data_IF_761589567993
#
_entry.id   IF_761589567993
#
_cell.length_a   1.000
_cell.length_b   1.000
_cell.length_c   1.000
_cell.angle_alpha   90.00
_cell.angle_beta   90.00
_cell.angle_gamma   90.00
#
_symmetry.space_group_name_H-M   'P 1'
#
loop_
_entity.id
_entity.type
_entity.pdbx_description
1 polymer ?
#
# COMPACT_ATOMS: atom_id res chain seq x y z
N UNK A 1 44.45 24.36 -43.41
CA UNK A 1 44.70 23.13 -42.20
C UNK A 1 43.17 22.64 -41.82
N UNK A 2 43.07 21.65 -41.97
CA UNK A 2 42.39 20.47 -41.68
C UNK A 2 41.98 19.50 -40.26
N UNK A 3 41.24 20.16 -38.92
CA UNK A 3 41.09 19.12 -38.25
C UNK A 3 39.86 19.52 -37.40
N UNK A 4 38.61 19.09 -37.24
CA UNK A 4 38.52 17.53 -37.30
C UNK A 4 37.57 16.73 -35.96
N UNK A 5 36.44 16.85 -35.62
CA UNK A 5 35.85 16.10 -35.01
C UNK A 5 35.73 16.90 -33.46
N UNK A 6 34.24 16.55 -32.79
CA UNK A 6 33.38 14.92 -32.74
C UNK A 6 32.17 15.49 -31.63
N UNK A 7 31.15 14.95 -32.67
CA UNK A 7 30.39 15.03 -31.93
C UNK A 7 30.05 13.96 -30.89
N UNK A 8 29.41 14.15 -29.52
CA UNK A 8 28.82 13.27 -29.13
C UNK A 8 27.58 13.93 -28.77
N UNK A 9 26.88 12.86 -28.61
CA UNK A 9 25.19 13.06 -28.79
C UNK A 9 25.61 12.30 -27.57
N UNK A 10 24.59 12.23 -26.17
CA UNK A 10 24.11 11.66 -25.09
C UNK A 10 22.59 11.76 -25.16
N UNK A 11 21.84 10.21 -25.26
CA UNK A 11 20.58 10.13 -25.33
C UNK A 11 20.73 9.60 -23.81
N UNK A 12 20.59 10.24 -22.96
CA UNK A 12 20.12 9.30 -21.74
C UNK A 12 18.36 8.75 -22.35
N UNK A 13 18.76 7.71 -22.72
CA UNK A 13 17.29 6.83 -22.05
C UNK A 13 16.67 6.71 -20.63
N UNK A 14 16.11 7.07 -20.37
CA UNK A 14 14.89 7.32 -19.41
C UNK A 14 14.47 5.83 -19.83
N UNK A 15 14.77 5.49 -18.66
CA UNK A 15 13.98 3.89 -18.88
C UNK A 15 12.58 4.14 -17.95
N UNK A 16 11.30 4.22 -18.54
CA UNK A 16 10.14 4.15 -17.77
C UNK A 16 10.05 2.91 -16.93
N UNK A 17 10.29 3.43 -15.50
CA UNK A 17 10.41 2.40 -14.23
C UNK A 17 9.32 2.35 -14.12
N UNK A 18 8.31 1.29 -14.43
CA UNK A 18 7.14 0.69 -14.48
C UNK A 18 6.71 1.08 -13.07
N UNK A 19 5.72 2.02 -13.46
CA UNK A 19 4.65 2.02 -11.62
C UNK A 19 4.33 1.23 -11.14
N UNK A 20 4.09 0.98 -9.63
CA UNK A 20 3.05 -0.16 -9.49
C UNK A 20 2.20 0.71 -9.72
N UNK A 21 1.37 0.39 -10.65
CA UNK A 21 0.28 0.76 -11.29
C UNK A 21 -0.49 0.41 -10.04
N UNK A 22 -1.75 1.72 -9.66
CA UNK A 22 -2.59 1.86 -9.19
C UNK A 22 -3.67 0.30 -9.67
N UNK A 23 -3.38 -0.71 -8.92
CA UNK A 23 -4.53 -1.69 -8.96
C UNK A 23 -5.88 -1.38 -9.32
N UNK A 24 -6.15 -0.60 -10.24
CA UNK A 24 -7.62 -0.64 -10.88
C UNK A 24 -8.22 -1.73 -11.33
N UNK A 25 -8.50 -2.41 -10.23
CA UNK A 25 -9.67 -3.64 -10.52
C UNK A 25 -10.02 -4.27 -11.94
N UNK A 26 -8.65 -5.06 -12.33
CA UNK A 26 -9.29 -5.97 -13.51
C UNK A 26 -9.50 -6.85 -12.48
N UNK A 27 -11.02 -7.67 -12.52
CA UNK A 27 -11.69 -8.64 -12.36
C UNK A 27 -10.39 -9.98 -13.15
N UNK A 28 -9.78 -10.11 -12.24
CA UNK A 28 -8.94 -11.55 -12.50
C UNK A 28 -9.68 -12.74 -12.65
N UNK A 29 -10.69 -13.24 -13.70
CA UNK A 29 -11.48 -14.55 -13.56
C UNK A 29 -10.30 -15.53 -13.81
N UNK A 30 -9.96 -15.89 -12.77
CA UNK A 30 -8.76 -16.95 -12.65
C UNK A 30 -9.51 -18.66 -13.29
N UNK A 31 -8.70 -19.07 -14.11
CA UNK A 31 -8.77 -20.35 -14.48
C UNK A 31 -7.51 -21.13 -14.36
N UNK A 32 -7.33 -21.95 -13.28
CA UNK A 32 -6.51 -22.79 -12.81
C UNK A 32 -6.86 -23.15 -11.93
N UNK A 33 -6.77 -24.78 -11.29
CA UNK A 33 -7.10 -25.63 -10.89
C UNK A 33 -6.64 -25.94 -9.88
N UNK A 34 -7.42 -25.91 -8.58
CA UNK A 34 -8.07 -26.94 -7.63
C UNK A 34 -7.10 -27.69 -6.63
N UNK A 35 -6.71 -26.42 -5.78
CA UNK A 35 -7.06 -26.71 -4.28
C UNK A 35 -7.53 -26.02 -3.47
N UNK A 36 -9.01 -26.55 -2.84
CA UNK A 36 -10.14 -26.09 -2.99
C UNK A 36 -9.73 -25.45 -1.15
N UNK A 37 -9.45 -23.58 -1.74
CA UNK A 37 -9.04 -22.74 -0.56
C UNK A 37 -10.78 -22.77 0.28
N UNK A 38 -10.26 -23.06 1.71
CA UNK A 38 -11.63 -23.18 2.55
C UNK A 38 -10.89 -21.59 3.56
N UNK A 39 -12.30 -20.66 2.80
CA UNK A 39 -12.25 -19.36 3.56
C UNK A 39 -13.27 -19.28 4.50
N UNK A 40 -13.74 -19.25 5.95
CA UNK A 40 -14.23 -18.95 7.12
C UNK A 40 -13.91 -17.92 8.05
N UNK A 41 -15.10 -17.48 8.40
CA UNK A 41 -15.01 -15.67 8.97
C UNK A 41 -15.39 -16.43 10.56
N UNK A 42 -14.72 -15.82 11.71
CA UNK A 42 -14.83 -15.81 13.00
C UNK A 42 -15.20 -14.81 13.74
N UNK A 43 -16.58 -15.19 14.43
CA UNK A 43 -17.16 -13.84 14.97
C UNK A 43 -16.25 -14.71 16.32
N UNK A 44 -15.78 -13.92 17.29
CA UNK A 44 -15.66 -13.97 18.53
C UNK A 44 -17.15 -14.39 19.40
N UNK A 45 -16.94 -15.34 20.03
CA UNK A 45 -18.04 -15.64 21.33
C UNK A 45 -16.83 -15.07 22.51
N UNK A 46 -17.88 -14.02 22.94
CA UNK A 46 -17.51 -13.48 24.45
C UNK A 46 -17.95 -14.35 25.43
N UNK A 47 -16.43 -15.02 25.45
CA UNK A 47 -17.04 -16.10 26.60
C UNK A 47 -16.97 -15.17 28.13
N UNK A 48 -17.83 -15.11 28.28
CA UNK A 48 -18.33 -14.75 29.93
C UNK A 48 -18.19 -16.04 30.67
N UNK A 49 -17.06 -16.09 31.33
CA UNK A 49 -16.61 -17.47 32.12
C UNK A 49 -17.94 -17.07 33.39
N UNK A 50 -18.91 -18.06 33.42
CA UNK A 50 -19.57 -18.51 34.50
C UNK A 50 -19.74 -20.07 34.43
N UNK A 51 -19.12 -20.54 36.02
CA UNK A 51 -18.72 -21.92 35.89
C UNK A 51 -19.49 -22.95 36.18
N UNK A 52 -19.72 -24.09 35.74
CA UNK A 52 -20.91 -25.30 35.49
C UNK A 52 -20.47 -26.51 35.08
N UNK A 53 -19.68 -27.55 35.43
CA UNK A 53 -19.99 -28.50 35.09
C UNK A 53 -20.97 -29.37 34.60
N UNK A 54 -20.75 -29.97 33.36
CA UNK A 54 -21.26 -31.25 32.80
C UNK A 54 -21.41 -31.87 31.75
N UNK A 55 -21.08 -32.99 31.36
CA UNK A 55 -20.16 -33.35 30.22
C UNK A 55 -22.00 -33.85 29.20
N UNK A 56 -22.27 -33.74 27.85
CA UNK A 56 -23.06 -34.37 27.50
C UNK A 56 -23.08 -34.14 25.87
N UNK A 57 -22.57 -34.87 24.94
CA UNK A 57 -22.36 -34.95 23.96
C UNK A 57 -23.71 -34.91 22.77
N UNK A 58 -23.86 -32.92 22.54
CA UNK A 58 -24.85 -32.51 21.93
C UNK A 58 -24.03 -32.32 20.76
N UNK A 59 -24.14 -32.55 19.46
CA UNK A 59 -24.14 -31.85 18.17
C UNK A 59 -24.57 -30.43 18.19
N UNK A 60 -23.78 -29.90 17.95
CA UNK A 60 -24.11 -28.20 18.37
C UNK A 60 -24.46 -27.71 16.55
N UNK A 61 -26.11 -27.25 16.86
CA UNK A 61 -26.22 -26.50 15.64
C UNK A 61 -25.75 -24.93 15.84
N UNK A 62 -25.71 -24.48 14.50
CA UNK A 62 -25.15 -23.08 14.64
C UNK A 62 -26.16 -21.92 15.07
N UNK A 63 -26.22 -21.38 16.00
CA UNK A 63 -26.51 -20.45 16.82
C UNK A 63 -26.64 -19.12 16.71
N UNK A 64 -27.40 -18.77 15.38
CA UNK A 64 -27.32 -17.39 14.82
C UNK A 64 -27.89 -16.42 15.70
N UNK A 65 -26.93 -15.67 16.41
CA UNK A 65 -27.47 -14.57 17.68
C UNK A 65 -26.56 -13.19 17.44
N UNK A 66 -27.23 -12.21 17.41
CA UNK A 66 -27.77 -10.90 17.14
C UNK A 66 -26.33 -9.78 17.45
N UNK A 67 -26.32 -9.58 15.91
CA UNK A 67 -25.17 -8.22 15.34
C UNK A 67 -25.59 -6.90 16.80
N UNK A 68 -24.50 -6.68 16.98
CA UNK A 68 -24.11 -5.27 18.05
C UNK A 68 -24.90 -4.11 16.68
N UNK A 69 -25.29 -3.65 16.37
CA UNK A 69 -25.93 -2.88 15.12
C UNK A 69 -25.46 -1.50 15.67
N UNK A 70 -23.97 -0.87 15.51
CA UNK A 70 -23.65 0.17 15.91
C UNK A 70 -24.88 0.94 14.66
N UNK A 71 -25.47 1.79 15.51
CA UNK A 71 -26.89 2.64 14.27
C UNK A 71 -25.74 3.62 13.46
N UNK A 72 -25.78 3.47 12.59
CA UNK A 72 -25.63 4.73 11.39
C UNK A 72 -24.88 4.46 10.02
N UNK A 73 -25.96 4.01 8.70
CA UNK A 73 -25.90 4.03 7.35
C UNK A 73 -24.86 2.52 6.68
N UNK A 74 -24.60 1.96 7.25
CA UNK A 74 -24.16 0.83 6.21
C UNK A 74 -24.27 -0.14 6.58
N UNK A 75 -24.82 -1.13 6.50
CA UNK A 75 -25.24 -2.66 6.29
C UNK A 75 -24.27 -3.47 6.29
N UNK A 76 -22.74 -3.21 7.05
CA UNK A 76 -21.54 -3.87 6.81
C UNK A 76 -21.84 -4.65 8.11
N UNK A 77 -21.39 -5.67 8.02
CA UNK A 77 -21.08 -7.13 9.23
C UNK A 77 -19.46 -7.10 9.35
N UNK A 78 -18.97 -6.16 10.04
CA UNK A 78 -17.40 -5.83 10.46
C UNK A 78 -17.36 -7.31 11.09
N UNK A 79 -16.30 -7.84 11.24
CA UNK A 79 -15.44 -9.07 11.38
C UNK A 79 -13.99 -9.01 12.49
N UNK A 80 -13.73 -9.61 13.23
CA UNK A 80 -12.37 -9.57 13.95
C UNK A 80 -11.06 -10.92 13.47
N UNK A 81 -11.50 -11.80 12.96
CA UNK A 81 -11.03 -12.74 12.14
C UNK A 81 -11.34 -13.40 10.95
N UNK A 82 -10.28 -13.95 10.01
CA UNK A 82 -10.58 -14.63 8.82
C UNK A 82 -9.95 -16.16 9.25
N UNK A 83 -10.20 -17.08 8.74
CA UNK A 83 -9.88 -18.49 8.43
C UNK A 83 -9.46 -18.75 6.71
N UNK A 84 -8.05 -18.73 6.78
CA UNK A 84 -7.94 -19.47 5.73
C UNK A 84 -6.73 -20.35 5.43
N UNK A 85 -7.12 -21.68 4.80
CA UNK A 85 -6.56 -22.58 4.72
C UNK A 85 -6.46 -22.79 6.23
N UNK A 86 -7.88 -22.95 7.20
CA UNK A 86 -7.48 -23.85 7.98
C UNK A 86 -7.12 -22.72 9.63
N UNK A 87 -5.83 -21.85 8.61
CA UNK A 87 -5.32 -20.88 9.68
C UNK A 87 -6.42 -19.82 10.20
N UNK A 88 -6.17 -19.20 11.45
CA UNK A 88 -6.97 -18.02 11.31
C UNK A 88 -6.00 -17.05 11.76
N UNK A 89 -6.71 -15.96 10.64
CA UNK A 89 -5.65 -14.27 10.78
C UNK A 89 -6.58 -13.31 11.35
N UNK A 90 -6.07 -12.80 12.71
CA UNK A 90 -6.93 -11.75 13.14
C UNK A 90 -6.68 -10.16 12.48
N UNK A 91 -7.62 -9.07 13.08
CA UNK A 91 -7.02 -7.56 13.10
C UNK A 91 -5.85 -7.16 13.37
N UNK A 92 -5.21 -6.18 12.74
CA UNK A 92 -3.99 -6.17 13.77
C UNK A 92 -2.60 -7.12 13.11
N UNK A 93 -2.87 -8.32 12.54
CA UNK A 93 -2.26 -9.21 12.39
C UNK A 93 -1.12 -8.96 11.59
N UNK A 94 0.42 -9.29 11.12
CA UNK A 94 0.91 -9.02 9.61
C UNK A 94 0.78 -10.47 8.84
N UNK A 95 0.70 -10.27 7.63
CA UNK A 95 0.58 -11.34 6.84
C UNK A 95 1.60 -10.89 5.42
N UNK A 96 1.86 -12.19 5.10
CA UNK A 96 2.79 -12.13 3.38
C UNK A 96 1.35 -12.48 2.90
N UNK A 97 1.56 -11.76 1.72
CA UNK A 97 0.02 -11.64 0.85
C UNK A 97 0.93 -11.71 -0.25
N UNK A 98 0.05 -12.80 -1.69
CA UNK A 98 0.32 -13.34 -2.82
C UNK A 98 1.29 -12.08 -3.87
N UNK A 99 2.46 -12.29 -4.35
CA UNK A 99 2.62 -11.39 -5.35
C UNK A 99 1.94 -11.59 -7.25
N UNK A 100 1.14 -11.06 -7.39
CA UNK A 100 0.71 -11.00 -9.00
C UNK A 100 1.93 -11.61 -9.80
N UNK A 101 3.36 -11.86 -9.71
CA UNK A 101 4.06 -11.79 -10.38
C UNK A 101 5.16 -12.81 -10.23
N UNK A 102 4.46 -14.00 -9.43
CA UNK A 102 5.53 -14.63 -8.44
C UNK A 102 6.90 -14.35 -8.17
N UNK A 103 6.94 -12.97 -7.75
CA UNK A 103 7.90 -12.73 -7.08
C UNK A 103 7.81 -12.34 -5.59
N UNK A 104 8.74 -12.03 -5.00
CA UNK A 104 8.39 -12.05 -3.33
C UNK A 104 7.53 -11.63 -2.79
N UNK A 105 6.80 -12.21 -1.69
CA UNK A 105 5.32 -11.42 -1.38
C UNK A 105 5.24 -10.46 -1.07
N UNK A 106 4.35 -9.77 -1.15
CA UNK A 106 3.69 -8.52 -0.24
C UNK A 106 3.80 -8.56 1.22
N UNK A 107 4.14 -7.86 2.09
CA UNK A 107 3.72 -7.60 3.30
C UNK A 107 2.82 -6.70 3.65
N UNK A 108 1.84 -7.13 4.30
CA UNK A 108 0.88 -6.41 4.92
C UNK A 108 0.24 -6.19 6.52
N UNK A 109 -0.30 -5.70 6.86
CA UNK A 109 -1.18 -5.82 8.06
C UNK A 109 -2.70 -5.47 7.98
N UNK A 110 -3.43 -6.54 7.99
CA UNK A 110 -4.78 -7.15 8.25
C UNK A 110 -5.34 -5.53 8.82
N UNK A 111 -6.05 -4.84 8.34
CA UNK A 111 -6.63 -3.57 8.80
C UNK A 111 -8.17 -3.48 9.21
N UNK A 112 -9.28 -3.95 8.20
CA UNK A 112 -10.47 -4.27 8.29
C UNK A 112 -10.94 -5.70 7.33
N UNK A 113 -11.97 -5.86 8.12
CA UNK A 113 -12.47 -7.32 7.78
C UNK A 113 -14.07 -7.35 7.97
N UNK A 114 -15.13 -7.13 6.93
CA UNK A 114 -16.19 -6.93 6.98
C UNK A 114 -16.89 -7.80 6.07
N UNK A 115 -18.49 -7.75 5.68
CA UNK A 115 -19.32 -8.07 4.78
C UNK A 115 -20.31 -7.22 4.01
N UNK A 116 -20.41 -6.89 3.05
CA UNK A 116 -21.10 -6.17 2.36
C UNK A 116 -22.87 -6.77 2.61
N UNK A 117 -23.82 -5.97 1.95
CA UNK A 117 -25.01 -6.05 1.72
C UNK A 117 -25.22 -7.25 0.74
N UNK A 118 -24.03 -7.91 -0.27
CA UNK A 118 -24.83 -8.75 -1.24
C UNK A 118 -24.06 -9.90 -0.05
N UNK A 119 -23.25 -10.07 0.71
CA UNK A 119 -22.61 -10.97 1.71
C UNK A 119 -21.64 -11.60 0.82
N UNK A 120 -20.90 -10.37 0.33
CA UNK A 120 -19.60 -10.68 -0.35
C UNK A 120 -19.06 -9.74 1.01
N UNK A 121 -17.47 -10.54 1.40
CA UNK A 121 -16.82 -10.74 2.31
C UNK A 121 -15.34 -9.90 1.93
N UNK A 122 -15.02 -8.81 2.75
CA UNK A 122 -14.32 -7.88 1.82
C UNK A 122 -13.19 -7.93 3.08
N UNK A 123 -11.85 -7.65 2.56
CA UNK A 123 -10.56 -7.42 3.29
C UNK A 123 -9.87 -6.38 3.03
N UNK A 124 -8.93 -5.59 3.98
CA UNK A 124 -8.32 -4.26 3.65
C UNK A 124 -7.21 -4.52 3.92
N UNK A 125 -6.41 -4.38 3.78
CA UNK A 125 -4.89 -4.70 4.22
C UNK A 125 -3.88 -3.50 3.75
N UNK A 126 -3.29 -3.06 4.81
CA UNK A 126 -2.38 -1.86 4.79
C UNK A 126 -0.67 -2.22 4.38
N UNK A 127 0.06 -2.00 3.83
CA UNK A 127 0.81 -2.43 2.69
C UNK A 127 1.97 -2.26 4.17
N UNK A 128 2.91 -2.89 4.37
CA UNK A 128 4.15 -2.66 4.43
C UNK A 128 4.98 -2.71 3.40
N UNK A 129 5.69 -1.83 3.32
CA UNK A 129 6.87 -1.42 2.65
C UNK A 129 8.29 -1.78 2.82
N UNK A 130 8.73 -2.77 1.68
CA UNK A 130 10.59 -2.77 1.86
C UNK A 130 11.04 -1.02 1.16
N UNK A 131 12.55 -1.04 1.33
CA UNK A 131 12.93 0.01 0.85
C UNK A 131 12.84 -0.38 -0.70
N UNK A 132 13.28 -1.16 -1.54
CA UNK A 132 12.94 -1.66 -2.93
C UNK A 132 12.01 -1.02 -3.41
N UNK A 133 10.62 -0.97 -2.31
CA UNK A 133 9.32 -0.74 -3.27
C UNK A 133 8.77 0.68 -2.78
N UNK A 134 10.02 1.32 -2.43
CA UNK A 134 9.60 3.07 -1.92
C UNK A 134 10.09 4.13 -2.96
N UNK A 135 9.28 4.99 -3.57
CA UNK A 135 9.57 5.69 -4.78
C UNK A 135 10.04 7.06 -3.21
N UNK A 136 11.77 6.94 -3.84
CA UNK A 136 12.78 7.73 -2.71
C UNK A 136 13.06 8.69 -3.64
N UNK A 137 13.37 9.98 -3.35
CA UNK A 137 14.52 10.97 -3.99
C UNK A 137 15.94 10.46 -3.48
N UNK A 138 16.67 10.42 -4.52
CA UNK A 138 18.06 9.69 -3.98
C UNK A 138 18.66 10.64 -2.74
N UNK A 139 18.01 11.79 -2.39
CA UNK A 139 18.45 12.42 -0.92
C UNK A 139 18.21 11.20 0.27
N UNK A 140 16.83 11.42 -0.12
CA UNK A 140 16.61 10.11 1.34
C UNK A 140 16.79 8.81 1.39
N UNK A 141 17.04 8.43 -0.10
CA UNK A 141 17.14 6.94 0.08
C UNK A 141 18.61 6.58 0.24
N UNK A 142 19.75 7.65 0.00
CA UNK A 142 20.66 7.71 0.80
C UNK A 142 21.11 7.72 2.12
N UNK A 143 20.12 8.59 2.85
CA UNK A 143 19.96 8.75 4.43
C UNK A 143 19.25 7.53 5.38
N UNK A 144 18.91 6.37 4.18
CA UNK A 144 18.36 4.88 4.85
C UNK A 144 19.14 3.95 4.90
N UNK A 145 19.20 3.00 6.04
CA UNK A 145 19.91 1.81 5.74
C UNK A 145 19.25 1.09 4.93
N UNK A 146 20.24 -0.44 4.36
CA UNK A 146 20.09 -0.97 3.57
C UNK A 146 19.53 -2.31 3.99
N UNK A 147 18.63 -2.53 5.01
CA UNK A 147 18.85 -3.79 5.91
C UNK A 147 17.44 -4.69 5.58
N UNK A 148 17.44 -5.69 4.61
CA UNK A 148 16.87 -5.88 3.96
C UNK A 148 15.17 -6.59 4.58
N UNK A 149 15.53 -6.73 6.45
CA UNK A 149 14.32 -7.29 7.15
C UNK A 149 13.94 -5.87 7.73
N UNK A 150 14.57 -4.50 7.38
CA UNK A 150 13.51 -3.24 7.59
C UNK A 150 12.17 -3.49 6.69
N UNK A 151 11.02 -3.12 7.64
CA UNK A 151 10.16 -2.91 6.73
C UNK A 151 9.43 -1.49 7.28
N UNK A 152 8.69 -0.84 6.51
CA UNK A 152 7.76 0.70 6.43
C UNK A 152 6.36 0.49 6.89
N UNK A 153 5.80 1.07 7.45
CA UNK A 153 4.64 1.06 7.80
C UNK A 153 3.88 2.50 7.11
N UNK A 154 2.98 2.19 5.59
CA UNK A 154 2.63 3.25 4.79
C UNK A 154 0.97 3.54 5.25
N UNK A 155 0.69 4.49 4.74
CA UNK A 155 -0.51 4.76 4.88
C UNK A 155 -1.17 3.88 3.20
N UNK A 156 -0.83 3.19 2.32
CA UNK A 156 -1.35 2.88 1.40
C UNK A 156 -2.15 1.33 1.99
N UNK A 157 -3.28 1.55 1.82
CA UNK A 157 -4.32 0.43 1.76
C UNK A 157 -5.26 -0.16 0.68
N UNK A 158 -4.91 -1.30 0.54
CA UNK A 158 -5.53 -1.97 -0.81
C UNK A 158 -6.51 -2.93 -0.19
N UNK A 159 -7.40 -3.50 -1.00
CA UNK A 159 -8.95 -4.51 -1.01
C UNK A 159 -7.88 -5.94 -1.82
N UNK A 160 -7.82 -6.52 -0.78
CA UNK A 160 -7.20 -8.32 -1.03
C UNK A 160 -8.17 -9.02 -0.77
N UNK A 161 -8.55 -10.25 -1.50
CA UNK A 161 -9.14 -11.15 -0.86
C UNK A 161 -8.59 -12.27 -0.22
N UNK A 162 -9.32 -13.13 0.76
CA UNK A 162 -8.86 -13.54 2.16
C UNK A 162 -7.47 -15.03 1.14
N UNK A 163 -8.23 -15.42 0.41
CA UNK A 163 -7.15 -15.87 -0.43
C UNK A 163 -6.13 -15.82 -1.12
N UNK A 164 -5.64 -14.37 -0.75
CA UNK A 164 -4.09 -14.21 -1.05
C UNK A 164 -3.22 -13.95 -0.12
N UNK A 165 -4.01 -14.59 1.32
CA UNK A 165 -2.81 -14.41 2.32
C UNK A 165 -2.28 -16.06 2.18
N UNK A 166 -0.85 -15.60 1.85
CA UNK A 166 0.18 -17.38 2.09
C UNK A 166 0.42 -17.92 3.32
N UNK A 167 0.63 -16.81 4.31
CA UNK A 167 0.76 -16.99 5.73
C UNK A 167 1.07 -15.90 6.98
N UNK A 168 1.44 -15.93 8.18
CA UNK A 168 1.78 -15.15 8.97
C UNK A 168 3.21 -14.37 8.71
N UNK A 169 2.97 -13.30 9.31
CA UNK A 169 4.32 -12.08 9.20
C UNK A 169 4.74 -11.99 10.39
N UNK A 170 5.87 -12.12 11.18
CA UNK A 170 6.06 -11.32 12.53
C UNK A 170 6.81 -10.20 12.12
N UNK A 171 6.20 -8.79 12.80
CA UNK A 171 7.01 -7.90 12.33
C UNK A 171 7.33 -7.29 14.28
N UNK A 172 8.38 -6.90 14.35
CA UNK A 172 8.84 -6.35 15.71
C UNK A 172 9.60 -5.41 15.43
N UNK A 173 9.71 -4.63 16.92
CA UNK A 173 10.80 -3.59 16.94
C UNK A 173 11.97 -3.58 16.24
N UNK A 174 13.04 -2.69 16.02
CA UNK A 174 14.14 -2.75 16.46
C UNK A 174 15.12 -3.48 17.02
N UNK A 175 14.63 -3.31 17.87
CA UNK A 175 15.31 -3.14 19.62
C UNK A 175 15.16 -4.62 19.76
N UNK A 176 14.08 -5.38 19.68
CA UNK A 176 13.59 -6.46 19.67
C UNK A 176 14.24 -7.39 18.59
N UNK A 177 14.36 -6.95 17.46
CA UNK A 177 15.20 -7.60 16.38
C UNK A 177 16.62 -7.99 17.01
N UNK A 178 17.11 -6.79 16.91
CA UNK A 178 18.84 -7.09 17.42
C UNK A 178 18.67 -8.12 18.89
N UNK A 179 18.25 -8.05 19.70
CA UNK A 179 18.15 -8.84 20.66
C UNK A 179 17.98 -10.31 20.21
N UNK A 180 16.82 -10.86 19.49
CA UNK A 180 16.68 -11.59 18.95
C UNK A 180 17.79 -12.31 18.12
N UNK A 181 18.89 -11.73 17.08
CA UNK A 181 20.00 -11.69 16.61
C UNK A 181 21.28 -12.10 17.21
N UNK A 182 21.69 -11.59 18.24
CA UNK A 182 22.53 -11.30 19.43
C UNK A 182 22.37 -12.48 19.96
N UNK A 183 21.36 -12.79 20.50
CA UNK A 183 20.69 -13.90 21.84
C UNK A 183 21.18 -15.41 20.76
N UNK A 184 20.77 -15.43 19.44
CA UNK A 184 20.90 -16.95 18.79
C UNK A 184 22.54 -16.94 18.46
N UNK A 185 23.74 -16.10 18.54
CA UNK A 185 24.72 -15.99 18.40
C UNK A 185 25.67 -16.12 19.53
N UNK A 186 25.21 -16.18 20.72
CA UNK A 186 25.76 -16.11 22.21
C UNK A 186 25.47 -17.80 22.93
N UNK A 187 24.53 -18.31 22.16
CA UNK A 187 24.65 -19.63 22.49
C UNK A 187 24.84 -21.05 21.73
N UNK A 188 25.85 -21.46 21.68
CA UNK A 188 25.87 -22.89 20.82
C UNK A 188 25.82 -23.83 21.49
N UNK A 189 24.97 -24.47 22.59
CA UNK A 189 24.68 -24.96 23.61
C UNK A 189 24.01 -25.94 23.04
N UNK A 190 23.81 -27.15 22.74
CA UNK A 190 23.26 -28.53 22.12
C UNK A 190 22.56 -28.88 21.47
N UNK A 191 22.41 -29.41 20.61
CA UNK A 191 22.09 -29.81 18.99
C UNK A 191 20.47 -30.73 19.94
N UNK A 192 19.50 -29.84 20.19
CA UNK A 192 17.98 -30.90 20.26
C UNK A 192 17.28 -31.01 19.22
N UNK A 193 17.62 -32.00 18.78
CA UNK A 193 16.87 -33.12 17.49
C UNK A 193 15.37 -32.34 16.85
N UNK A 194 14.89 -31.14 16.69
CA UNK A 194 14.08 -30.67 16.14
C UNK A 194 14.65 -30.07 14.53
N UNK A 195 14.81 -30.29 13.52
CA UNK A 195 14.66 -30.18 12.34
C UNK A 195 13.61 -29.36 11.80
N UNK A 196 13.61 -28.56 12.38
CA UNK A 196 12.31 -26.98 11.87
C UNK A 196 13.18 -26.53 10.65
N UNK A 197 13.02 -25.93 9.46
CA UNK A 197 14.22 -25.63 8.19
C UNK A 197 14.59 -24.48 9.17
N UNK A 198 15.57 -23.72 9.94
CA UNK A 198 16.01 -22.53 9.78
C UNK A 198 16.10 -21.53 8.44
N UNK A 199 16.37 -22.20 7.25
CA UNK A 199 16.33 -21.21 6.29
C UNK A 199 14.55 -20.72 5.82
N UNK A 200 13.79 -20.86 6.23
CA UNK A 200 12.34 -20.18 6.51
C UNK A 200 12.16 -19.32 7.05
N UNK A 201 12.52 -19.70 8.62
CA UNK A 201 12.19 -19.05 9.78
C UNK A 201 12.90 -17.03 9.84
N UNK A 202 13.65 -17.34 8.42
CA UNK A 202 14.30 -15.85 8.69
C UNK A 202 13.81 -14.86 7.76
N UNK A 203 12.89 -15.38 6.69
CA UNK A 203 11.97 -14.59 5.76
C UNK A 203 10.74 -14.20 6.60
N UNK A 204 10.48 -14.54 7.93
CA UNK A 204 9.01 -14.59 8.18
C UNK A 204 9.06 -13.23 9.16
N UNK A 205 10.59 -13.20 9.79
CA UNK A 205 10.64 -12.25 10.64
C UNK A 205 11.33 -10.99 10.72
N UNK A 206 10.58 -9.64 10.53
CA UNK A 206 11.02 -8.55 10.15
C UNK A 206 10.93 -7.35 11.38
N UNK A 207 11.52 -6.24 11.09
CA UNK A 207 11.20 -5.05 11.77
C UNK A 207 10.90 -4.08 11.25
N UNK A 208 10.00 -3.16 12.63
CA UNK A 208 9.72 -1.88 11.97
C UNK A 208 10.29 -1.05 12.97
N UNK A 209 10.49 0.18 12.23
CA UNK A 209 11.42 1.43 13.11
C UNK A 209 10.70 2.72 12.90
N UNK A 210 10.03 2.48 11.34
CA UNK A 210 9.94 3.93 10.71
C UNK A 210 8.41 3.73 9.73
N UNK A 211 7.38 4.69 9.45
CA UNK A 211 6.83 4.80 8.66
C UNK A 211 6.87 5.30 7.01
N UNK A 212 6.34 5.21 6.46
CA UNK A 212 6.14 5.99 5.31
C UNK A 212 4.85 6.32 4.92
N UNK A 213 5.11 7.82 4.45
CA UNK A 213 3.61 8.70 3.65
C UNK A 213 3.68 8.81 2.51
N UNK A 214 3.45 7.74 1.63
CA UNK A 214 3.82 8.06 0.27
C UNK A 214 2.96 9.34 -0.55
N UNK A 215 1.69 9.83 0.40
CA UNK A 215 1.32 11.29 -0.42
C UNK A 215 2.45 12.40 -0.32
N UNK A 216 3.31 11.91 0.81
CA UNK A 216 4.20 13.28 1.19
C UNK A 216 5.60 12.72 0.64
N UNK A 217 6.09 11.49 0.57
CA UNK A 217 7.12 11.00 0.38
C UNK A 217 7.94 11.05 1.55
N UNK A 218 7.85 11.11 2.44
CA UNK A 218 8.38 11.57 3.95
C UNK A 218 7.92 10.61 5.05
N UNK A 219 9.07 10.18 5.59
CA UNK A 219 9.46 9.12 6.05
C UNK A 219 9.76 9.55 7.69
N UNK A 220 8.86 9.14 8.73
CA UNK A 220 8.99 9.31 10.16
C UNK A 220 9.17 7.81 10.83
N UNK A 221 9.47 8.69 12.14
CA UNK A 221 10.11 7.54 12.75
C UNK A 221 8.90 6.84 14.11
N UNK A 222 8.58 5.62 14.44
CA UNK A 222 7.60 4.49 14.85
C UNK A 222 8.04 3.71 15.68
N UNK A 223 7.95 3.55 16.69
CA UNK A 223 7.97 3.33 17.83
C UNK A 223 7.01 1.38 17.68
N UNK A 224 7.58 0.63 17.06
CA UNK A 224 6.66 -1.06 16.67
C UNK A 224 6.59 -1.94 18.42
N UNK A 225 7.13 -1.46 19.22
CA UNK A 225 6.44 -2.21 20.25
C UNK A 225 5.08 -1.70 21.23
N UNK A 226 4.85 0.29 21.17
CA UNK A 226 4.31 0.95 21.30
C UNK A 226 2.87 0.69 20.61
N UNK A 227 3.30 0.83 19.23
CA UNK A 227 2.21 0.51 18.19
C UNK A 227 1.84 -0.42 17.42
N UNK A 228 2.49 -1.57 17.34
CA UNK A 228 2.06 -2.91 16.99
C UNK A 228 1.42 -3.66 17.78
N UNK A 229 1.98 -3.31 19.48
CA UNK A 229 1.07 -4.66 20.48
C UNK A 229 0.08 -4.13 20.88
N UNK A 230 -0.63 -3.11 21.17
CA UNK A 230 -1.27 -2.83 21.63
C UNK A 230 -3.19 -2.13 21.20
N UNK A 231 -2.59 -2.74 19.69
CA UNK A 231 -3.72 -2.80 18.53
C UNK A 231 -3.88 -1.29 17.95
N UNK A 232 -2.77 -0.30 18.33
CA UNK A 232 -2.76 0.90 17.87
C UNK A 232 -3.23 1.51 16.62
N UNK A 233 -2.47 0.65 15.31
CA UNK A 233 -2.88 0.12 14.16
C UNK A 233 -3.97 0.16 13.41
N UNK A 234 -4.93 -0.42 14.39
CA UNK A 234 -6.54 -0.27 14.24
C UNK A 234 -7.29 0.65 14.69
N UNK A 235 -6.59 1.91 15.36
CA UNK A 235 -7.20 3.23 15.77
C UNK A 235 -7.36 4.29 14.15
N UNK A 236 -8.64 4.51 14.16
CA UNK A 236 -8.14 5.39 13.16
C UNK A 236 -7.84 7.36 13.21
N UNK A 237 -7.83 7.69 14.67
CA UNK A 237 -7.46 8.89 15.36
C UNK A 237 -5.93 8.20 15.45
N UNK A 238 -5.16 7.29 15.46
CA UNK A 238 -3.19 7.42 15.74
C UNK A 238 -2.98 7.31 14.36
N UNK A 239 -4.02 6.60 13.49
CA UNK A 239 -3.56 6.45 12.08
C UNK A 239 -3.80 7.86 11.39
N UNK A 240 -5.01 8.79 11.69
CA UNK A 240 -4.73 10.02 11.34
C UNK A 240 -3.59 10.98 12.01
N UNK A 241 -3.29 10.87 12.90
CA UNK A 241 -2.13 11.85 13.54
C UNK A 241 -1.04 11.10 13.05
N UNK A 242 -0.40 10.16 12.58
CA UNK A 242 0.55 9.61 12.15
C UNK A 242 0.90 10.12 10.85
N UNK A 243 -0.11 9.97 10.09
CA UNK A 243 0.34 10.66 8.17
C UNK A 243 -0.69 12.10 8.09
N UNK A 244 -0.76 12.65 10.08
CA UNK A 244 -1.07 14.28 9.56
C UNK A 244 0.25 15.12 8.96
N UNK A 245 -0.73 15.98 7.81
CA UNK A 245 0.56 16.67 7.54
C UNK A 245 1.05 17.24 8.36
N UNK A 246 2.43 17.52 8.87
CA UNK A 246 3.03 18.29 9.71
C UNK A 246 3.26 19.24 9.30
N UNK A 247 2.57 20.36 9.83
CA UNK A 247 2.88 21.72 9.05
C UNK A 247 4.49 21.51 8.95
N UNK A 248 5.18 21.74 7.95
CA UNK A 248 6.25 22.10 7.64
C UNK A 248 6.43 23.60 8.39
N UNK A 249 6.80 23.73 8.92
CA UNK A 249 7.99 24.80 9.58
C UNK A 249 8.14 25.18 8.10
N UNK A 250 8.17 26.32 7.37
CA UNK A 250 8.75 25.99 5.55
C UNK A 250 10.33 26.17 6.38
N UNK A 251 10.69 24.56 5.69
CA UNK A 251 12.05 24.55 5.21
C UNK A 251 12.55 26.11 4.76
N UNK A 252 13.85 27.05 4.82
CA UNK A 252 14.13 27.87 5.01
C UNK A 252 13.30 28.83 3.42
N UNK A 253 12.76 29.83 3.46
CA UNK A 253 12.42 30.82 2.26
C UNK A 253 13.40 31.13 1.37
N UNK A 254 14.31 30.32 1.19
CA UNK A 254 15.09 30.27 -0.09
C UNK A 254 14.44 29.18 -0.67
N UNK A 255 14.40 27.96 -0.81
CA UNK A 255 13.49 26.86 -1.40
C UNK A 255 12.15 27.57 -1.96
N UNK A 256 11.12 27.91 -1.14
CA UNK A 256 9.96 28.32 -1.75
C UNK A 256 10.00 29.58 -2.97
N UNK A 257 11.33 30.68 -2.84
CA UNK A 257 11.22 31.67 -3.94
C UNK A 257 11.89 30.70 -5.05
N UNK A 258 12.62 29.46 -5.09
CA UNK A 258 13.43 29.09 -5.99
C UNK A 258 12.33 28.42 -6.96
N UNK A 259 11.15 28.08 -6.74
CA UNK A 259 10.34 27.20 -6.82
C UNK A 259 9.38 28.28 -6.99
N UNK A 260 8.85 28.97 -6.85
CA UNK A 260 7.85 30.59 -7.48
C UNK A 260 8.97 30.46 -8.55
N UNK A 261 9.47 30.96 -9.17
CA UNK A 261 10.28 31.69 -10.18
C UNK A 261 10.60 30.46 -11.13
N UNK A 262 10.71 29.39 -11.25
CA UNK A 262 10.79 28.58 -11.92
C UNK A 262 9.17 28.30 -12.91
N UNK A 263 8.00 28.34 -12.20
CA UNK A 263 6.21 28.23 -12.94
C UNK A 263 6.52 29.71 -13.57
N UNK A 264 7.07 30.95 -12.80
CA UNK A 264 6.68 31.92 -13.51
C UNK A 264 7.48 32.33 -15.28
N UNK A 265 8.66 31.91 -14.63
CA UNK A 265 9.45 31.19 -16.23
C UNK A 265 8.73 30.59 -17.35
N UNK A 266 8.21 29.64 -16.48
CA UNK A 266 6.94 28.57 -17.92
C UNK A 266 6.35 29.00 -18.45
N UNK A 267 5.91 30.00 -17.42
CA UNK A 267 4.31 30.72 -18.52
C UNK A 267 4.68 31.79 -19.54
N UNK A 268 5.76 31.99 -19.22
CA UNK A 268 6.21 33.35 -20.17
C UNK A 268 6.66 33.15 -21.86
N UNK A 269 6.96 31.31 -21.84
CA UNK A 269 7.45 30.78 -22.97
C UNK A 269 6.37 30.19 -23.89
N UNK A 270 5.11 29.99 -23.44
CA UNK A 270 3.69 29.30 -23.71
C UNK A 270 3.22 30.41 -24.98
N UNK A 271 3.25 31.51 -24.51
CA UNK A 271 2.68 32.38 -25.16
C UNK A 271 3.25 33.11 -26.66
N UNK A 272 3.75 32.48 -27.22
CA UNK A 272 4.58 33.09 -28.41
C UNK A 272 4.96 32.53 -29.71
N UNK A 273 3.93 30.92 -29.82
CA UNK A 273 4.01 29.80 -29.97
C UNK A 273 2.48 29.26 -30.52
N UNK A 274 1.83 30.40 -30.80
CA UNK A 274 0.10 29.94 -31.53
C UNK A 274 -0.64 31.21 -32.45
N UNK A 275 0.18 31.25 -33.40
CA UNK A 275 -0.21 32.14 -34.89
C UNK A 275 -0.08 31.61 -35.98
N UNK A 276 -1.29 30.72 -35.77
CA UNK A 276 -2.09 29.72 -36.78
C UNK A 276 -2.11 30.81 -38.07
N UNK A 277 -2.27 30.86 -39.35
CA UNK A 277 -2.69 31.32 -40.32
C UNK A 277 -4.28 31.27 -40.40
N UNK A 278 -4.93 32.07 -40.12
CA UNK A 278 -6.15 32.01 -40.66
C UNK A 278 -6.44 31.63 -42.52
N UNK A 279 -6.75 30.66 -43.01
CA UNK A 279 -7.66 30.61 -43.99
C UNK A 279 -8.03 32.09 -44.66
N UNK A 280 -7.77 32.53 -46.22
CA UNK A 280 -7.82 33.58 -47.01
C UNK A 280 -9.74 33.28 -47.70
N UNK A 281 -10.79 33.78 -46.51
CA UNK A 281 -11.60 33.41 -47.48
C UNK A 281 -12.21 34.26 -48.56
N UNK A 282 -11.90 33.64 -50.11
CA UNK A 282 -12.22 34.25 -50.85
C UNK A 282 -13.87 34.47 -51.43
N UNK A 283 -14.55 35.77 -51.08
CA UNK A 283 -15.51 35.98 -51.40
C UNK A 283 -16.02 36.49 -52.54
N UNK A 284 -16.25 35.48 -54.00
CA UNK A 284 -16.45 36.47 -55.07
C UNK A 284 -17.78 37.24 -54.69
N UNK A 285 -17.45 38.60 -55.29
CA UNK A 285 -18.52 39.77 -55.40
C UNK A 285 -19.31 39.56 -56.96
N UNK A 286 -19.53 39.11 -57.66
CA UNK A 286 -20.23 39.53 -59.13
C UNK A 286 -21.05 40.65 -58.75
N UNK A 287 -20.69 42.32 -58.56
CA UNK A 287 -21.95 43.44 -58.70
C UNK A 287 -21.82 43.48 -60.27
N UNK A 288 -23.05 42.71 -60.75
CA UNK A 288 -22.75 43.36 -62.73
C UNK A 288 -24.82 44.33 -61.83
N UNK A 289 -24.78 45.66 -62.52
CA UNK A 289 -25.50 46.56 -62.58
C UNK A 289 -26.37 46.09 -63.63
N UNK A 290 -27.71 46.23 -63.14
CA UNK A 290 -28.94 46.59 -64.12
C UNK A 290 -29.27 47.72 -64.10
N UNK A 291 -28.81 48.82 -65.31
CA UNK A 291 -29.16 49.99 -65.58
C UNK A 291 -30.33 50.09 -67.12
N UNK A 292 -31.70 50.31 -66.21
CA UNK A 292 -32.65 50.77 -67.04
C UNK A 292 -32.60 52.21 -67.45
N UNK A 293 -32.35 51.76 -68.93
CA UNK A 293 -32.76 53.05 -69.78
C UNK A 293 -34.13 52.83 -70.35
N UNK A 294 -35.31 54.16 -70.14
CA UNK A 294 -36.00 53.86 -70.89
C UNK A 294 -36.32 55.65 -71.92
N UNK A 295 -36.15 54.71 -72.96
CA UNK A 295 -37.44 55.15 -73.74
C UNK A 295 -37.44 54.78 -75.32
#
# INVERSE_FOLDING_TARGET
MALGSRQRKIASRLSKASRPQHVRQQQLTARDADAETTVEWGQQLDSQSNGGVSASDKVETPTVRRVTRQSGMSNKTFYRSVIVNGSEYCLGQAVQVKSPNDGDPYLAVIYKLWENEQGVRQLVARWLLRRSEMFLSPKIAATLSDEPAEVFYSNADDLITPEMIIGPLQVVSHTTFVKTQTSSLASPKSPSKKKASAATAGETVRFCRRYFNEHSAFIGELDWDIFGKNNKLLDPSVDAELFKPKDKRPMGKEAAVKAGRAKAAAKRNISSAAATPRPRNVRNTSTSKAKRQRL
#
